data_IF_550978858584
#
_entry.id   IF_550978858584
#
_cell.length_a   1.000
_cell.length_b   1.000
_cell.length_c   1.000
_cell.angle_alpha   90.00
_cell.angle_beta   90.00
_cell.angle_gamma   90.00
#
_symmetry.space_group_name_H-M   'P 1'
#
loop_
_entity.id
_entity.type
_entity.pdbx_description
1 polymer ?
#
# COMPACT_ATOMS: atom_id res chain seq x y z
N UNK A 1 -11.70 -24.48 -29.27
CA UNK A 1 -10.49 -24.57 -28.32
C UNK A 1 -9.81 -22.90 -28.23
N UNK A 2 -10.21 -22.17 -29.11
CA UNK A 2 -9.32 -21.15 -29.13
C UNK A 2 -9.51 -19.97 -27.93
N UNK A 3 -11.18 -20.44 -27.56
CA UNK A 3 -11.32 -19.28 -25.96
C UNK A 3 -10.50 -19.64 -24.65
N UNK A 4 -10.01 -20.98 -24.25
CA UNK A 4 -9.68 -21.33 -23.46
C UNK A 4 -8.01 -20.80 -23.21
N UNK A 5 -7.23 -20.61 -24.37
CA UNK A 5 -5.88 -20.09 -24.42
C UNK A 5 -5.76 -19.23 -23.78
N UNK A 6 -6.81 -18.47 -23.96
CA UNK A 6 -6.37 -16.39 -23.85
C UNK A 6 -6.18 -16.42 -21.91
N UNK A 7 -7.20 -17.22 -21.80
CA UNK A 7 -7.11 -16.84 -19.66
C UNK A 7 -6.03 -17.56 -19.26
N UNK A 8 -5.49 -18.93 -20.14
CA UNK A 8 -4.35 -19.59 -19.72
C UNK A 8 -3.09 -18.69 -19.30
N UNK A 9 -2.87 -18.14 -20.24
CA UNK A 9 -1.90 -17.63 -21.09
C UNK A 9 -1.64 -16.48 -19.87
N UNK A 10 -2.96 -15.11 -19.72
CA UNK A 10 -2.82 -14.09 -18.91
C UNK A 10 -2.57 -14.93 -17.61
N UNK A 11 -2.85 -15.90 -17.20
CA UNK A 11 -3.06 -16.31 -15.91
C UNK A 11 -1.37 -16.99 -15.41
N UNK A 12 -0.74 -17.56 -16.31
CA UNK A 12 0.81 -18.35 -16.24
C UNK A 12 1.65 -17.25 -16.56
N UNK A 13 1.52 -15.81 -17.02
CA UNK A 13 1.99 -14.29 -17.11
C UNK A 13 1.90 -14.09 -16.00
N UNK A 14 1.43 -13.83 -15.12
CA UNK A 14 1.19 -13.26 -14.45
C UNK A 14 1.59 -13.95 -12.86
N UNK A 15 1.31 -15.67 -13.51
CA UNK A 15 2.01 -16.16 -12.01
C UNK A 15 3.32 -16.38 -11.96
N UNK A 16 3.82 -16.58 -13.40
CA UNK A 16 5.19 -16.34 -13.83
C UNK A 16 5.69 -15.19 -13.42
N UNK A 17 5.75 -13.88 -13.37
CA UNK A 17 5.94 -12.91 -12.92
C UNK A 17 6.05 -12.82 -11.36
N UNK A 18 5.14 -13.02 -10.45
CA UNK A 18 5.38 -13.16 -9.25
C UNK A 18 6.25 -14.28 -8.68
N UNK A 19 6.26 -15.32 -9.32
CA UNK A 19 6.84 -16.27 -8.86
C UNK A 19 8.53 -15.96 -9.21
N UNK A 20 9.12 -15.35 -10.36
CA UNK A 20 9.85 -14.24 -10.97
C UNK A 20 10.27 -13.89 -9.47
N UNK A 21 9.35 -12.69 -9.40
CA UNK A 21 9.64 -11.35 -8.23
C UNK A 21 10.46 -12.17 -6.59
N UNK A 22 8.99 -13.43 -6.30
CA UNK A 22 9.67 -13.83 -4.83
C UNK A 22 10.96 -14.79 -4.57
N UNK A 23 11.13 -15.81 -6.00
CA UNK A 23 12.63 -16.35 -6.13
C UNK A 23 13.61 -15.79 -6.27
N UNK A 24 13.32 -14.44 -6.84
CA UNK A 24 14.65 -13.62 -6.94
C UNK A 24 14.80 -13.22 -5.45
N UNK A 25 13.74 -12.72 -4.88
CA UNK A 25 14.26 -12.18 -3.20
C UNK A 25 15.06 -13.37 -2.50
N UNK A 26 14.45 -14.62 -2.59
CA UNK A 26 14.95 -15.61 -2.01
C UNK A 26 16.31 -16.25 -2.22
N UNK A 27 16.48 -15.65 -3.20
CA UNK A 27 18.10 -16.17 -3.78
C UNK A 27 19.17 -14.97 -3.98
N UNK A 28 18.56 -13.86 -3.45
CA UNK A 28 19.15 -12.55 -2.68
C UNK A 28 19.50 -13.12 -1.18
N UNK A 29 18.45 -13.84 -0.59
CA UNK A 29 18.78 -14.17 0.93
C UNK A 29 19.85 -15.03 1.27
N UNK A 30 19.69 -16.04 0.14
CA UNK A 30 20.49 -17.54 0.42
C UNK A 30 22.12 -17.07 -0.05
N UNK A 31 22.43 -16.24 -1.59
CA UNK A 31 23.82 -15.71 -1.80
C UNK A 31 23.92 -14.90 -0.46
N UNK A 32 23.21 -13.99 0.34
CA UNK A 32 24.03 -13.51 1.93
C UNK A 32 24.58 -14.36 3.19
N UNK A 33 23.77 -15.57 3.02
CA UNK A 33 24.53 -16.62 3.65
C UNK A 33 25.17 -17.35 3.40
N UNK A 34 25.53 -17.49 1.95
CA UNK A 34 26.78 -18.46 1.47
C UNK A 34 27.60 -17.71 1.63
N UNK A 35 27.83 -16.36 1.40
CA UNK A 35 29.05 -15.26 1.54
C UNK A 35 29.82 -15.26 2.57
N UNK A 36 29.20 -15.71 3.97
CA UNK A 36 29.84 -15.74 5.07
C UNK A 36 31.34 -14.48 5.67
N UNK A 37 31.06 -13.38 4.84
CA UNK A 37 31.49 -12.16 5.50
C UNK A 37 30.35 -10.93 5.76
N UNK A 38 31.09 -10.96 6.73
CA UNK A 38 30.30 -9.85 7.56
C UNK A 38 28.66 -9.94 8.07
N UNK A 39 28.13 -10.98 8.18
CA UNK A 39 26.86 -10.74 9.42
C UNK A 39 26.39 -9.44 10.24
N UNK A 40 27.82 -8.72 10.53
CA UNK A 40 27.36 -7.18 11.13
C UNK A 40 26.97 -5.95 10.87
N UNK A 41 27.45 -5.92 9.64
CA UNK A 41 27.49 -4.35 8.72
C UNK A 41 25.71 -4.38 8.06
N UNK A 42 25.13 -5.68 7.86
CA UNK A 42 24.30 -5.67 7.27
C UNK A 42 22.36 -6.11 8.16
N UNK A 43 22.57 -6.22 9.56
CA UNK A 43 21.60 -5.96 10.04
C UNK A 43 21.81 -4.85 10.72
N UNK A 44 20.80 -3.63 9.92
CA UNK A 44 20.00 -2.58 10.72
C UNK A 44 18.61 -3.61 10.69
N UNK A 45 18.66 -3.33 12.29
CA UNK A 45 17.50 -3.88 13.03
C UNK A 45 16.40 -2.62 12.62
N UNK A 46 15.96 -2.13 11.42
CA UNK A 46 14.83 -1.40 10.98
C UNK A 46 14.34 -2.29 9.93
N UNK A 47 14.45 -3.66 9.27
CA UNK A 47 13.96 -4.12 8.49
C UNK A 47 12.42 -4.50 9.21
N UNK A 48 11.80 -4.38 10.50
CA UNK A 48 10.65 -4.57 11.37
C UNK A 48 10.04 -2.88 11.46
N UNK A 49 10.83 -1.99 11.18
CA UNK A 49 10.40 -0.49 11.39
C UNK A 49 9.98 -0.04 9.74
N UNK A 50 10.27 -0.80 8.82
CA UNK A 50 9.39 -0.38 7.67
C UNK A 50 7.92 -1.30 7.52
N UNK A 51 8.15 -2.31 8.62
CA UNK A 51 6.53 -2.96 7.90
C UNK A 51 5.60 -2.29 9.28
N UNK A 52 6.58 -1.60 10.24
CA UNK A 52 5.19 -1.21 11.09
C UNK A 52 4.62 0.21 10.43
N UNK A 53 5.12 0.73 9.41
CA UNK A 53 4.37 1.79 8.97
C UNK A 53 3.09 1.49 7.68
N UNK A 54 3.28 0.55 7.55
CA UNK A 54 2.05 0.06 6.69
C UNK A 54 0.40 -0.15 7.69
N UNK A 55 0.69 -0.68 8.80
CA UNK A 55 -0.49 -0.47 9.32
C UNK A 55 -1.35 0.72 9.93
N UNK A 56 -0.09 1.87 10.03
CA UNK A 56 -0.39 3.09 10.13
C UNK A 56 -1.26 3.26 8.99
N UNK A 57 -0.88 3.25 7.65
CA UNK A 57 -0.88 4.32 6.33
C UNK A 57 -2.23 3.56 6.13
N UNK A 58 -2.72 2.34 6.06
CA UNK A 58 -4.58 1.48 6.02
C UNK A 58 -5.23 2.05 7.21
N UNK A 59 -4.82 2.01 8.59
CA UNK A 59 -5.71 2.62 9.65
C UNK A 59 -6.24 4.11 9.33
N UNK A 60 -5.22 4.78 8.68
CA UNK A 60 -5.95 6.95 8.39
C UNK A 60 -6.32 6.43 7.38
N UNK A 61 -5.70 5.65 6.05
CA UNK A 61 -7.29 5.80 4.83
C UNK A 61 -8.09 5.23 5.29
N UNK A 62 -8.15 4.04 6.21
CA UNK A 62 -9.48 3.43 6.48
C UNK A 62 -10.79 4.83 7.74
N UNK A 63 -10.16 5.34 8.20
CA UNK A 63 -10.77 6.24 8.95
C UNK A 63 -10.91 7.63 7.74
N UNK A 64 -10.36 7.66 6.84
CA UNK A 64 -10.83 8.89 6.29
C UNK A 64 -11.49 8.60 5.22
N UNK A 65 -11.39 7.20 4.63
CA UNK A 65 -12.41 6.57 3.88
C UNK A 65 -14.23 6.42 4.26
N UNK A 66 -13.96 6.23 5.68
CA UNK A 66 -15.20 5.66 5.90
C UNK A 66 -15.69 7.78 6.70
N UNK A 67 -15.18 8.31 7.29
CA UNK A 67 -15.47 9.73 7.13
C UNK A 67 -16.13 10.56 6.08
N UNK A 68 -15.36 10.03 4.94
CA UNK A 68 -15.68 10.74 3.70
C UNK A 68 -17.11 10.60 2.85
N UNK A 69 -17.77 9.35 3.64
CA UNK A 69 -18.84 8.88 3.05
C UNK A 69 -19.57 9.26 4.39
N UNK A 70 -19.55 9.47 5.11
CA UNK A 70 -20.37 10.02 5.96
C UNK A 70 -20.84 11.24 5.95
N UNK A 71 -19.85 12.17 5.20
CA UNK A 71 -19.45 13.89 4.57
C UNK A 71 -20.40 13.76 3.05
N UNK A 72 -20.08 12.46 2.41
CA UNK A 72 -21.11 12.36 1.43
C UNK A 72 -22.26 12.53 1.40
N UNK A 73 -23.10 11.30 2.74
CA UNK A 73 -24.52 11.49 2.38
C UNK A 73 -24.73 12.50 2.89
N UNK A 74 -24.32 13.35 3.72
CA UNK A 74 -24.88 14.65 4.68
C UNK A 74 -24.46 15.72 3.43
N UNK A 75 -23.55 15.83 2.41
CA UNK A 75 -23.74 16.44 0.97
C UNK A 75 -25.00 16.65 0.19
N UNK A 76 -25.14 14.96 -0.18
CA UNK A 76 -26.32 14.61 -0.97
C UNK A 76 -27.50 15.02 -0.49
N UNK A 77 -27.83 14.74 0.97
CA UNK A 77 -29.07 15.44 1.23
C UNK A 77 -29.67 16.90 1.85
N UNK A 78 -27.97 17.74 1.87
CA UNK A 78 -28.37 19.02 2.73
C UNK A 78 -28.63 19.55 0.90
N UNK A 79 -27.25 19.52 -0.32
CA UNK A 79 -27.22 19.90 -1.41
C UNK A 79 -27.95 19.95 -2.69
N UNK A 80 -28.61 18.54 -2.15
CA UNK A 80 -29.15 17.84 -3.68
C UNK A 80 -27.98 17.16 -4.68
N UNK A 81 -27.12 17.39 -4.55
CA UNK A 81 -25.64 16.89 -5.00
C UNK A 81 -26.26 15.49 -5.80
N UNK A 82 -26.13 15.05 -7.07
CA UNK A 82 -25.82 13.73 -8.09
C UNK A 82 -25.44 12.49 -6.28
N UNK A 83 -26.02 11.43 -6.33
CA UNK A 83 -25.21 10.61 -5.51
C UNK A 83 -23.50 10.42 -5.42
N UNK A 84 -23.40 9.99 -6.77
CA UNK A 84 -22.34 9.67 -7.52
C UNK A 84 -20.89 10.56 -7.80
N UNK A 85 -21.35 11.69 -7.65
CA UNK A 85 -20.36 12.88 -7.79
C UNK A 85 -19.98 13.41 -5.92
N UNK A 86 -21.07 13.15 -5.26
CA UNK A 86 -21.27 13.56 -3.36
C UNK A 86 -20.14 12.35 -3.30
N UNK A 87 -20.42 11.09 -3.32
CA UNK A 87 -19.73 10.29 -2.63
C UNK A 87 -18.21 9.97 -3.46
N UNK A 88 -18.46 9.99 -4.95
CA UNK A 88 -16.87 10.23 -4.80
C UNK A 88 -15.99 10.97 -4.93
N UNK A 89 -16.36 12.11 -5.09
CA UNK A 89 -15.69 13.75 -4.33
C UNK A 89 -15.16 13.32 -3.09
N UNK A 90 -16.37 13.33 -2.15
CA UNK A 90 -15.63 12.89 -0.79
C UNK A 90 -15.02 11.83 -0.61
N UNK A 91 -14.76 10.89 -0.84
CA UNK A 91 -14.00 9.50 -0.69
C UNK A 91 -12.41 10.05 -1.43
N UNK A 92 -12.52 10.71 -2.44
CA UNK A 92 -11.09 10.92 -2.38
C UNK A 92 -10.70 12.42 -2.41
N UNK A 93 -11.57 13.18 -1.79
CA UNK A 93 -11.01 14.40 -1.23
C UNK A 93 -10.55 13.81 0.26
N UNK A 94 -11.30 13.28 1.14
CA UNK A 94 -11.11 12.82 2.57
C UNK A 94 -9.69 11.57 2.81
N UNK A 95 -9.83 10.76 1.01
CA UNK A 95 -8.64 9.83 1.16
C UNK A 95 -7.18 10.58 0.86
N UNK A 96 -7.50 11.48 0.23
CA UNK A 96 -6.03 12.40 -0.09
C UNK A 96 -5.42 13.04 1.01
N UNK A 97 -6.43 13.91 1.49
CA UNK A 97 -6.19 14.08 3.29
C UNK A 97 -5.36 13.24 3.48
N UNK A 98 -6.15 12.42 4.24
CA UNK A 98 -5.39 11.08 4.86
C UNK A 98 -4.21 10.79 4.23
N UNK A 99 -3.92 10.20 3.55
CA UNK A 99 -2.49 10.27 2.45
C UNK A 99 -1.29 11.25 2.85
N UNK A 100 -1.82 12.95 2.91
CA UNK A 100 -1.04 13.94 3.00
C UNK A 100 -0.70 13.59 4.75
N UNK A 101 -1.65 13.94 5.56
CA UNK A 101 -1.63 13.30 6.76
C UNK A 101 -0.73 12.35 6.76
N UNK A 102 -0.53 10.96 6.52
CA UNK A 102 0.56 10.80 6.87
C UNK A 102 1.95 10.36 6.56
N UNK A 103 2.01 11.23 5.31
CA UNK A 103 3.00 11.27 4.89
C UNK A 103 4.17 12.69 5.67
N UNK A 104 3.19 13.60 6.29
CA UNK A 104 4.40 14.39 7.11
C UNK A 104 3.99 13.87 8.82
N UNK A 105 3.09 13.00 9.26
CA UNK A 105 3.75 12.12 9.95
C UNK A 105 4.90 11.45 9.84
N UNK A 106 4.79 10.56 8.67
CA UNK A 106 6.11 9.52 8.78
C UNK A 106 7.92 10.52 8.41
N UNK A 107 7.35 11.95 7.74
CA UNK A 107 8.38 12.88 7.76
C UNK A 107 9.26 13.63 9.25
N UNK A 108 7.99 13.62 9.96
CA UNK A 108 8.20 14.18 11.33
C UNK A 108 9.18 12.98 12.08
N UNK A 109 8.60 11.37 11.87
CA UNK A 109 8.88 10.53 12.48
C UNK A 109 10.79 9.89 11.82
N UNK A 110 10.79 10.06 10.84
CA UNK A 110 12.32 9.90 10.70
C UNK A 110 13.41 11.34 10.96
N UNK A 111 12.61 12.61 11.11
CA UNK A 111 13.46 13.37 11.54
C UNK A 111 13.69 13.34 13.07
N UNK A 112 12.79 12.93 13.74
CA UNK A 112 13.37 12.28 15.58
C UNK A 112 14.26 11.31 15.53
N UNK A 113 14.82 10.37 14.16
CA UNK A 113 15.08 9.39 14.55
C UNK A 113 16.46 9.54 13.95
N UNK A 114 16.75 10.95 13.71
CA UNK A 114 17.84 11.21 13.22
C UNK A 114 18.36 12.11 14.61
#
# INVERSE_FOLDING_TARGET
>A
MEAILVPISMFATVFGVLYMHYTTRHKERIALIEKGTDASVFYPSDKQKEKKFYSLQFGILAVCIGFGILMGNILHQNLGMKDEVAYNSMIFLMGGIGLIVFHVINLKQQNSNK
#
